data_IF_934452434501
#
_entry.id   IF_934452434501
#
_cell.length_a   1.000
_cell.length_b   1.000
_cell.length_c   1.000
_cell.angle_alpha   90.00
_cell.angle_beta   90.00
_cell.angle_gamma   90.00
#
_symmetry.space_group_name_H-M   'P 1'
#
loop_
_entity.id
_entity.type
_entity.pdbx_description
1 polymer ?
#
# COMPACT_ATOMS: atom_id res chain seq x y z
N UNK A 1 -24.38 12.00 -22.71
CA UNK A 1 -22.73 11.30 -22.44
C UNK A 1 -22.39 12.00 -21.24
N UNK A 2 -22.57 11.62 -19.88
CA UNK A 2 -21.58 12.46 -18.91
C UNK A 2 -20.34 12.50 -19.37
N UNK A 3 -19.58 13.50 -19.36
CA UNK A 3 -18.04 13.51 -19.56
C UNK A 3 -17.30 12.09 -18.57
N UNK A 4 -16.80 11.21 -18.49
CA UNK A 4 -16.48 10.44 -18.06
C UNK A 4 -15.17 11.18 -17.52
N UNK A 5 -14.78 11.90 -16.13
CA UNK A 5 -13.66 12.47 -15.61
C UNK A 5 -12.67 11.79 -15.75
N UNK A 6 -11.94 12.53 -16.19
CA UNK A 6 -10.28 11.50 -16.35
C UNK A 6 -9.86 11.30 -14.90
N UNK A 7 -9.39 10.60 -14.29
CA UNK A 7 -9.04 10.29 -13.09
C UNK A 7 -7.30 9.93 -13.51
N UNK A 8 -6.43 10.71 -12.98
CA UNK A 8 -4.50 10.46 -13.24
C UNK A 8 -4.44 9.05 -12.19
N UNK A 9 -5.29 8.69 -11.42
CA UNK A 9 -4.31 7.34 -10.36
C UNK A 9 -5.76 6.92 -9.54
N UNK A 10 -5.60 5.79 -9.70
CA UNK A 10 -6.33 4.55 -9.18
C UNK A 10 -5.49 3.75 -8.06
N UNK A 11 -5.49 4.15 -6.26
CA UNK A 11 -5.13 2.81 -6.04
C UNK A 11 -5.95 1.90 -5.41
N UNK A 12 -5.49 0.88 -4.58
CA UNK A 12 -5.84 -0.13 -4.84
C UNK A 12 -5.81 -0.63 -3.01
N UNK A 13 -6.37 -0.73 -2.27
CA UNK A 13 -5.83 -1.27 -0.95
C UNK A 13 -6.64 -1.54 0.00
N UNK A 14 -5.71 -1.65 0.97
CA UNK A 14 -6.22 -1.55 2.52
C UNK A 14 -6.12 -0.16 2.81
N UNK A 15 -7.36 0.08 3.96
CA UNK A 15 -7.71 1.39 4.32
C UNK A 15 -8.21 1.38 5.74
N UNK A 16 -7.25 2.13 6.82
CA UNK A 16 -7.97 2.24 8.03
C UNK A 16 -7.60 3.05 8.96
N UNK A 17 -7.88 3.26 10.40
CA UNK A 17 -7.78 4.62 11.06
C UNK A 17 -6.92 4.35 11.86
N UNK A 18 -5.59 5.36 12.01
CA UNK A 18 -4.40 5.30 12.48
C UNK A 18 -5.00 5.89 13.77
N UNK A 19 -3.78 5.66 14.83
CA UNK A 19 -4.60 5.95 16.01
C UNK A 19 -3.22 6.42 16.18
N UNK A 20 -2.73 7.67 16.73
CA UNK A 20 -1.12 8.28 17.24
C UNK A 20 -1.25 8.39 18.63
N UNK A 21 -0.54 7.65 19.24
CA UNK A 21 -0.64 7.98 20.68
C UNK A 21 0.30 9.88 20.75
N UNK A 22 -0.45 10.33 21.66
CA UNK A 22 0.42 11.93 21.66
C UNK A 22 1.29 11.88 22.71
N UNK A 23 1.88 11.10 23.75
CA UNK A 23 3.05 10.79 24.58
C UNK A 23 3.90 10.73 24.03
N UNK A 24 5.14 11.68 23.22
CA UNK A 24 5.89 11.36 22.54
C UNK A 24 7.18 10.83 23.89
N UNK A 25 7.62 9.24 23.32
CA UNK A 25 8.49 9.05 24.03
C UNK A 25 7.98 7.94 24.91
N UNK A 26 6.89 8.06 25.54
CA UNK A 26 6.12 6.81 26.20
C UNK A 26 6.07 5.61 25.86
N UNK A 27 5.45 4.18 26.58
CA UNK A 27 5.37 3.15 26.03
C UNK A 27 3.70 3.23 25.48
N UNK A 28 3.64 2.25 24.49
CA UNK A 28 2.02 2.32 23.94
C UNK A 28 0.86 2.07 24.93
N UNK A 29 1.49 1.61 26.25
CA UNK A 29 0.87 0.93 27.11
C UNK A 29 0.34 2.10 27.87
N UNK A 30 1.16 3.25 28.21
CA UNK A 30 0.73 4.30 28.85
C UNK A 30 0.12 5.60 28.38
N UNK A 31 -0.01 5.42 26.69
CA UNK A 31 -0.56 6.10 26.02
C UNK A 31 -2.50 6.46 26.43
N UNK A 32 -2.62 8.07 26.94
CA UNK A 32 -3.82 8.17 27.59
C UNK A 32 -5.00 8.86 26.79
N UNK A 33 -4.09 9.41 25.36
CA UNK A 33 -4.64 10.33 24.24
C UNK A 33 -3.86 10.29 23.17
N UNK A 34 -4.82 9.71 21.94
CA UNK A 34 -4.84 9.84 20.37
C UNK A 34 -4.93 10.69 20.02
N UNK A 35 -4.88 10.90 18.60
CA UNK A 35 -4.75 11.60 17.24
C UNK A 35 -5.09 10.77 16.44
N UNK A 36 -6.06 11.03 15.48
CA UNK A 36 -7.12 9.87 14.38
C UNK A 36 -6.31 10.98 12.86
N UNK A 37 -6.18 9.89 12.41
CA UNK A 37 -5.73 9.86 11.14
C UNK A 37 -5.89 8.92 9.59
N UNK A 38 -6.13 9.02 8.87
CA UNK A 38 -6.52 7.87 7.56
C UNK A 38 -5.38 7.44 7.69
N UNK A 39 -5.30 5.64 7.50
CA UNK A 39 -4.12 4.85 7.55
C UNK A 39 -4.21 3.94 6.25
N UNK A 40 -3.24 2.73 6.21
CA UNK A 40 -2.97 2.53 4.82
C UNK A 40 -2.23 2.83 3.74
N UNK A 41 -1.30 2.13 3.26
CA UNK A 41 -0.66 2.88 2.06
C UNK A 41 -1.22 3.34 0.82
N UNK A 42 -2.25 2.45 0.32
CA UNK A 42 -3.44 2.65 -0.54
C UNK A 42 -3.76 4.22 -0.53
N UNK A 43 -4.70 4.10 0.73
CA UNK A 43 -5.46 5.49 1.08
C UNK A 43 -4.39 6.10 1.24
N UNK A 44 -3.13 6.58 1.54
CA UNK A 44 -2.02 7.68 1.67
C UNK A 44 -1.42 7.71 0.37
N UNK A 45 -1.54 7.11 -0.29
CA UNK A 45 -0.99 7.59 -1.97
C UNK A 45 -2.09 8.23 -2.63
N UNK A 46 -3.43 7.88 -2.26
CA UNK A 46 -4.42 8.52 -3.52
C UNK A 46 -4.39 10.25 -2.58
N UNK A 47 -4.81 10.24 -1.06
CA UNK A 47 -4.26 11.22 -0.58
C UNK A 47 -3.63 12.28 -0.73
N UNK A 48 -2.31 11.81 -0.86
CA UNK A 48 -0.93 13.03 -1.39
C UNK A 48 -0.79 13.03 -2.75
N UNK A 49 -1.06 12.08 -3.49
CA UNK A 49 -1.62 12.48 -5.20
C UNK A 49 -2.33 13.29 -5.99
N UNK A 50 -3.76 13.26 -4.66
CA UNK A 50 -4.58 14.76 -4.68
C UNK A 50 -4.03 15.74 -4.25
N UNK A 51 -3.36 15.52 -3.21
CA UNK A 51 -2.59 17.26 -3.03
C UNK A 51 -1.50 17.99 -3.68
N UNK A 52 -1.02 16.95 -4.40
CA UNK A 52 0.29 17.28 -5.42
C UNK A 52 -0.72 17.54 -6.60
N UNK A 53 -2.10 17.74 -6.54
CA UNK A 53 -2.56 17.81 -7.68
C UNK A 53 -2.94 17.24 -8.76
N UNK A 54 -3.00 15.94 -8.75
CA UNK A 54 -3.62 14.68 -9.73
C UNK A 54 -5.22 14.73 -9.06
N UNK A 55 -5.76 14.18 -10.10
CA UNK A 55 -6.88 13.30 -10.04
C UNK A 55 -6.91 11.68 -9.65
N UNK A 56 -6.89 11.94 -7.76
CA UNK A 56 -6.86 10.08 -7.79
C UNK A 56 -8.22 9.89 -7.29
N UNK A 57 -8.43 8.60 -7.12
CA UNK A 57 -9.45 7.84 -6.48
C UNK A 57 -8.98 6.65 -5.75
N UNK A 58 -9.39 6.04 -4.87
CA UNK A 58 -9.36 4.48 -3.98
C UNK A 58 -10.15 3.86 -4.26
N UNK A 59 -9.83 2.05 -4.70
CA UNK A 59 -11.00 1.05 -4.60
C UNK A 59 -10.60 0.23 -3.41
N UNK A 60 -11.43 0.68 -2.49
CA UNK A 60 -11.33 -0.04 -1.02
C UNK A 60 -12.48 -0.65 -0.47
N UNK A 61 -12.42 -1.39 0.67
CA UNK A 61 -13.89 -1.49 1.64
C UNK A 61 -13.18 -0.97 3.28
N UNK A 62 -14.65 -0.15 3.45
CA UNK A 62 -14.80 0.80 4.86
C UNK A 62 -15.61 0.05 5.26
N UNK A 63 -15.91 0.50 6.78
CA UNK A 63 -17.30 -0.93 7.36
C UNK A 63 -18.41 0.52 7.72
N UNK A 64 -19.26 -0.07 7.53
CA UNK A 64 -20.89 1.13 7.98
C UNK A 64 -20.84 1.46 9.24
N UNK A 65 -19.60 2.24 10.26
CA UNK A 65 -19.71 2.74 11.37
C UNK A 65 -18.76 4.30 11.12
N UNK A 66 -18.81 4.46 12.40
CA UNK A 66 -18.00 5.86 12.61
C UNK A 66 -16.71 6.05 12.15
N UNK A 67 -15.81 4.91 11.78
CA UNK A 67 -14.45 5.14 11.51
C UNK A 67 -14.36 4.81 10.00
N UNK A 68 -15.93 4.18 9.38
CA UNK A 68 -15.47 3.93 7.95
C UNK A 68 -15.84 5.29 7.19
N UNK A 69 -17.09 6.29 7.86
CA UNK A 69 -17.44 7.13 7.66
C UNK A 69 -16.12 8.72 7.61
N UNK A 70 -15.60 8.27 8.74
CA UNK A 70 -14.71 9.35 8.91
C UNK A 70 -13.82 9.19 7.75
N UNK A 71 -13.01 8.18 7.31
CA UNK A 71 -12.11 7.69 6.39
C UNK A 71 -12.97 8.04 4.96
N UNK A 72 -14.00 8.38 4.43
CA UNK A 72 -14.55 8.61 3.48
C UNK A 72 -14.93 10.42 3.49
N UNK A 73 -14.81 10.93 4.52
CA UNK A 73 -14.81 13.05 5.28
C UNK A 73 -13.48 12.93 4.57
N UNK A 74 -12.51 12.19 5.23
CA UNK A 74 -10.90 13.01 5.50
C UNK A 74 -10.86 12.51 3.68
N UNK A 75 -10.99 11.74 2.71
CA UNK A 75 -10.49 11.32 2.02
C UNK A 75 -11.38 13.11 0.69
N UNK A 76 -12.77 12.42 0.86
CA UNK A 76 -13.47 13.84 0.39
C UNK A 76 -13.00 15.29 0.36
N UNK A 77 -12.31 15.41 1.67
CA UNK A 77 -11.95 16.75 1.72
C UNK A 77 -10.34 16.76 1.36
N UNK A 78 -9.60 15.47 1.50
CA UNK A 78 -8.38 15.48 0.17
C UNK A 78 -8.29 15.98 -1.24
N UNK A 79 -9.95 16.02 -1.77
CA UNK A 79 -9.70 15.75 -3.35
C UNK A 79 -9.83 14.70 -3.89
N UNK A 80 -10.00 13.06 -3.25
CA UNK A 80 -9.97 11.79 -3.48
C UNK A 80 -11.36 11.22 -3.82
N UNK A 81 -11.65 11.04 -4.98
CA UNK A 81 -12.65 10.52 -5.41
C UNK A 81 -12.59 9.51 -4.72
N UNK A 82 -14.08 8.86 -4.27
CA UNK A 82 -14.45 8.11 -3.47
C UNK A 82 -15.15 6.98 -3.93
N UNK A 83 -15.81 7.12 -4.99
CA UNK A 83 -16.86 6.19 -6.05
C UNK A 83 -16.46 4.95 -6.18
N UNK A 84 -15.48 4.50 -5.36
CA UNK A 84 -14.03 3.11 -5.74
C UNK A 84 -14.83 2.13 -4.38
N UNK A 85 -14.98 3.11 -3.52
CA UNK A 85 -14.88 2.71 -1.92
C UNK A 85 -16.44 1.96 -1.37
N UNK A 86 -16.04 0.90 -1.34
CA UNK A 86 -17.46 0.23 -0.74
C UNK A 86 -17.56 0.19 0.07
N UNK A 87 -19.21 -0.21 0.99
CA UNK A 87 -19.62 -0.23 2.36
C UNK A 87 -19.41 -1.56 2.70
N UNK A 88 -18.88 -1.94 3.93
CA UNK A 88 -19.10 -3.53 4.28
C UNK A 88 -20.31 -3.03 5.46
N UNK A 89 -21.48 -3.76 5.03
CA UNK A 89 -22.53 -3.39 6.62
C UNK A 89 -22.08 -4.55 7.38
N UNK A 90 -21.32 -5.84 7.68
CA UNK A 90 -21.07 -6.56 8.74
C UNK A 90 -19.52 -6.41 9.19
N UNK A 91 -18.52 -5.91 8.94
CA UNK A 91 -17.12 -5.65 9.25
C UNK A 91 -16.94 -4.42 9.81
N UNK A 92 -16.34 -4.31 10.26
CA UNK A 92 -15.29 -3.02 11.08
C UNK A 92 -14.12 -2.58 10.21
N UNK A 93 -14.23 -1.04 10.08
CA UNK A 93 -13.17 -0.21 9.68
C UNK A 93 -11.43 -0.99 9.99
N UNK A 94 -10.54 -1.23 9.58
CA UNK A 94 -9.84 -1.70 10.62
C UNK A 94 -9.05 -0.56 11.31
N UNK A 95 -8.28 -0.44 12.31
CA UNK A 95 -7.82 0.18 12.85
C UNK A 95 -5.75 0.09 13.50
N UNK A 96 -5.12 0.71 13.50
CA UNK A 96 -3.96 0.80 13.80
C UNK A 96 -3.75 1.83 15.22
N UNK A 97 -3.10 1.42 16.06
CA UNK A 97 -2.43 1.87 17.26
C UNK A 97 -1.50 2.17 17.08
N UNK A 98 -0.99 2.94 17.63
CA UNK A 98 0.55 3.17 17.46
C UNK A 98 1.11 4.46 17.79
N UNK A 99 2.53 3.94 18.43
CA UNK A 99 3.40 5.34 19.42
C UNK A 99 4.40 5.77 18.56
N UNK A 100 4.88 6.87 19.26
CA UNK A 100 6.69 6.91 18.78
C UNK A 100 7.28 7.41 19.68
N UNK A 101 7.98 6.09 20.34
CA UNK A 101 8.78 5.88 21.03
C UNK A 101 10.27 6.92 21.08
N UNK A 102 10.64 6.34 19.73
CA UNK A 102 11.86 7.35 19.77
C UNK A 102 11.98 7.52 17.89
N UNK A 103 13.12 7.77 17.34
CA UNK A 103 13.19 8.31 16.10
C UNK A 103 13.32 6.45 15.16
N UNK A 104 13.63 5.87 15.82
CA UNK A 104 13.86 4.33 15.07
C UNK A 104 12.33 3.30 15.39
N UNK A 105 12.06 3.13 16.23
CA UNK A 105 11.04 2.54 17.57
C UNK A 105 9.76 3.42 17.24
N UNK A 106 8.32 2.68 16.59
CA UNK A 106 7.24 2.96 16.49
C UNK A 106 6.34 1.71 16.77
N UNK A 107 5.89 1.28 18.07
CA UNK A 107 5.67 0.26 18.36
C UNK A 107 3.87 0.70 18.21
N UNK A 108 3.48 -0.33 17.38
CA UNK A 108 2.12 -0.31 16.56
C UNK A 108 1.81 -1.90 16.84
N UNK A 109 0.10 -1.91 16.45
CA UNK A 109 -0.69 -2.87 16.46
C UNK A 109 -1.86 -2.51 15.43
N UNK A 110 -2.10 -3.47 14.20
CA UNK A 110 -3.00 -3.96 13.85
C UNK A 110 -4.07 -4.73 14.46
N UNK A 111 -5.06 -3.92 14.76
CA UNK A 111 -6.35 -4.48 14.66
C UNK A 111 -7.57 -4.67 13.41
N UNK A 112 -7.20 -5.41 12.42
CA UNK A 112 -7.33 -5.90 11.32
C UNK A 112 -8.00 -7.05 10.60
N UNK A 113 -7.86 -8.10 11.71
CA UNK A 113 -8.45 -8.78 11.69
C UNK A 113 -10.15 -9.14 11.20
N UNK A 114 -10.31 -9.93 10.07
CA UNK A 114 -11.72 -9.60 9.28
C UNK A 114 -12.40 -8.56 9.61
N UNK A 115 -11.64 -7.42 8.71
CA UNK A 115 -11.95 -5.94 9.05
C UNK A 115 -12.38 -5.57 7.36
N UNK A 116 -12.94 -4.53 7.12
CA UNK A 116 -13.75 -4.32 5.78
C UNK A 116 -13.06 -4.57 5.06
N UNK A 117 -11.85 -3.80 5.02
CA UNK A 117 -11.00 -3.82 3.25
C UNK A 117 -10.26 -5.50 3.41
N UNK A 118 -10.00 -6.23 4.37
CA UNK A 118 -10.16 -7.27 3.81
C UNK A 118 -11.06 -8.57 3.40
N UNK A 119 -11.92 -8.04 3.20
CA UNK A 119 -13.08 -8.60 2.12
C UNK A 119 -13.05 -7.85 0.64
N UNK A 120 -12.42 -7.05 0.41
CA UNK A 120 -12.38 -6.59 -0.85
C UNK A 120 -12.42 -8.04 -1.74
N UNK A 121 -13.12 -8.51 -3.05
CA UNK A 121 -13.36 -9.14 -3.84
C UNK A 121 -13.51 -8.45 -4.91
N UNK A 122 -13.25 -9.24 -6.31
CA UNK A 122 -13.30 -9.61 -7.76
C UNK A 122 -14.73 -8.75 -7.99
N UNK A 123 -16.00 -8.47 -6.87
CA UNK A 123 -17.04 -8.09 -7.43
C UNK A 123 -17.06 -6.76 -6.95
N UNK A 124 -16.09 -5.96 -6.48
CA UNK A 124 -15.68 -4.82 -6.34
C UNK A 124 -15.00 -3.70 -7.60
N UNK A 125 -14.42 -4.40 -8.51
CA UNK A 125 -13.54 -4.24 -9.16
C UNK A 125 -14.45 -4.20 -10.45
N UNK A 126 -14.77 -2.53 -10.89
CA UNK A 126 -15.75 -2.11 -12.02
C UNK A 126 -14.35 -1.52 -13.59
N UNK A 127 -14.98 -2.63 -14.26
CA UNK A 127 -13.87 -2.25 -15.36
C UNK A 127 -14.48 -0.60 -16.11
N UNK A 128 -16.24 -0.21 -15.65
CA UNK A 128 -15.95 1.27 -16.35
C UNK A 128 -15.19 2.24 -15.29
N UNK A 129 -14.96 2.12 -14.07
CA UNK A 129 -14.27 2.95 -13.16
C UNK A 129 -13.00 2.83 -13.52
N UNK A 130 -12.22 1.98 -13.72
CA UNK A 130 -11.05 1.92 -13.76
C UNK A 130 -10.59 2.12 -14.94
N UNK A 131 -11.56 2.29 -16.41
CA UNK A 131 -11.02 2.71 -17.78
C UNK A 131 -11.04 4.17 -17.77
N UNK A 132 -11.48 4.80 -16.30
CA UNK A 132 -11.02 6.33 -16.00
C UNK A 132 -9.63 6.75 -16.23
N UNK A 133 -9.17 5.90 -15.03
CA UNK A 133 -7.44 6.25 -14.82
C UNK A 133 -6.57 5.81 -15.99
N UNK A 134 -5.35 7.09 -16.07
CA UNK A 134 -4.63 6.49 -16.71
C UNK A 134 -3.21 5.45 -16.00
N UNK A 135 -3.45 5.61 -14.63
CA UNK A 135 -2.68 4.58 -13.62
C UNK A 135 -3.47 4.02 -12.80
N UNK A 136 -3.11 2.49 -12.60
CA UNK A 136 -3.55 1.95 -11.27
C UNK A 136 -2.18 1.34 -10.19
N UNK A 137 -2.62 2.02 -8.93
CA UNK A 137 -1.49 1.67 -8.12
C UNK A 137 -1.89 0.70 -7.43
N UNK A 138 -1.24 -0.32 -6.81
CA UNK A 138 -1.62 -1.72 -5.83
C UNK A 138 -0.91 -2.08 -4.75
N UNK A 139 -1.04 -2.13 -3.93
CA UNK A 139 0.26 -2.94 -2.66
C UNK A 139 0.42 -4.04 -2.58
N UNK A 140 1.48 -4.49 -2.33
CA UNK A 140 1.94 -6.01 -2.13
C UNK A 140 1.23 -6.36 -1.08
N UNK A 141 0.95 -5.55 0.34
CA UNK A 141 0.39 -6.29 1.46
C UNK A 141 -1.29 -6.99 0.84
N UNK A 142 -2.01 -6.47 -0.30
CA UNK A 142 -2.77 -7.31 -0.89
C UNK A 142 -2.70 -8.50 -1.60
N UNK A 143 -1.54 -8.38 -1.48
CA UNK A 143 -1.14 -10.47 -1.92
C UNK A 143 -0.86 -11.21 -1.01
N UNK A 144 -1.48 -10.54 0.53
CA UNK A 144 -1.09 -11.78 1.29
C UNK A 144 -2.66 -12.39 1.49
N UNK A 145 -3.61 -12.31 1.08
CA UNK A 145 -4.95 -13.06 1.08
C UNK A 145 -5.79 -13.27 -0.22
N UNK A 146 -6.08 -13.94 -0.29
CA UNK A 146 -6.87 -14.67 -1.42
C UNK A 146 -7.71 -13.86 -2.22
N UNK A 147 -8.73 -13.36 -1.17
CA UNK A 147 -9.71 -12.31 -1.83
C UNK A 147 -9.34 -11.23 -2.26
N UNK A 148 -8.38 -10.66 -1.57
CA UNK A 148 -7.75 -9.21 -1.83
C UNK A 148 -7.15 -9.50 -3.17
N UNK A 149 -6.03 -10.76 -3.02
CA UNK A 149 -5.21 -10.69 -4.08
C UNK A 149 -6.16 -11.18 -5.38
N UNK A 150 -7.21 -11.71 -5.44
CA UNK A 150 -8.44 -11.90 -6.47
C UNK A 150 -8.82 -10.70 -7.13
N UNK A 151 -9.03 -9.89 -6.45
CA UNK A 151 -9.23 -7.98 -6.42
C UNK A 151 -8.41 -7.82 -7.68
N UNK A 152 -6.74 -7.64 -6.35
CA UNK A 152 -5.83 -6.77 -6.81
C UNK A 152 -5.75 -7.44 -8.67
N UNK A 153 -5.34 -8.95 -9.09
CA UNK A 153 -5.12 -9.13 -9.94
C UNK A 153 -6.29 -8.91 -11.32
N UNK A 154 -7.55 -9.23 -10.86
CA UNK A 154 -8.31 -8.79 -11.69
C UNK A 154 -8.21 -7.24 -12.14
N UNK A 155 -7.95 -6.31 -11.32
CA UNK A 155 -7.73 -4.78 -11.62
C UNK A 155 -6.62 -4.67 -12.55
N UNK A 156 -5.47 -5.43 -12.27
CA UNK A 156 -4.40 -5.56 -13.08
C UNK A 156 -4.61 -5.83 -14.47
N UNK A 157 -5.29 -7.01 -14.51
CA UNK A 157 -5.91 -7.46 -15.62
C UNK A 157 -6.35 -6.70 -16.79
N UNK A 158 -7.61 -6.33 -15.95
CA UNK A 158 -8.24 -4.90 -16.61
C UNK A 158 -7.55 -3.58 -17.34
N UNK A 159 -6.41 -3.38 -16.17
CA UNK A 159 -5.75 -2.35 -16.26
C UNK A 159 -4.30 -2.81 -17.67
N UNK A 160 -4.24 -3.77 -17.70
CA UNK A 160 -3.32 -4.04 -18.96
C UNK A 160 -4.38 -4.61 -20.18
N UNK A 161 -5.65 -4.82 -20.19
CA UNK A 161 -6.48 -4.76 -21.27
C UNK A 161 -6.55 -3.42 -21.95
N UNK A 162 -6.94 -2.33 -21.25
CA UNK A 162 -7.06 -0.89 -21.43
C UNK A 162 -6.00 -0.26 -21.84
N UNK A 163 -4.61 -0.82 -21.41
CA UNK A 163 -3.43 0.01 -21.56
C UNK A 163 -3.24 0.76 -20.94
N UNK A 164 -3.65 1.03 -19.56
CA UNK A 164 -3.20 1.53 -18.09
C UNK A 164 -1.66 1.29 -17.51
N UNK A 165 -0.90 2.31 -17.28
CA UNK A 165 -0.23 2.10 -16.24
C UNK A 165 -0.11 1.24 -15.33
N UNK A 166 0.81 0.38 -14.89
CA UNK A 166 0.64 -0.53 -13.59
C UNK A 166 1.62 0.24 -12.81
N UNK A 167 1.53 0.47 -11.68
CA UNK A 167 2.55 0.86 -10.30
C UNK A 167 1.91 -0.27 -9.01
N UNK A 168 3.39 -0.77 -8.99
CA UNK A 168 3.41 -1.99 -7.22
C UNK A 168 4.06 -0.81 -6.15
N UNK A 169 3.40 -0.37 -5.66
CA UNK A 169 4.32 -0.11 -3.82
C UNK A 169 4.71 -1.93 -2.96
N UNK A 170 5.53 -2.07 -3.02
CA UNK A 170 5.70 -3.57 -2.75
C UNK A 170 5.26 -3.37 -1.11
N UNK A 171 5.14 -2.55 -0.31
CA UNK A 171 4.93 -2.45 0.59
C UNK A 171 4.54 -3.39 1.86
N UNK A 172 5.74 -4.15 2.09
CA UNK A 172 5.57 -5.28 2.80
C UNK A 172 5.90 -5.03 4.29
N UNK A 173 4.60 -5.81 5.05
CA UNK A 173 4.67 -5.88 6.40
C UNK A 173 4.47 -6.97 7.04
N UNK A 174 5.31 -7.57 7.66
CA UNK A 174 5.74 -8.87 7.97
C UNK A 174 4.59 -9.83 8.65
N UNK A 175 4.04 -8.78 10.06
CA UNK A 175 2.54 -8.94 10.74
C UNK A 175 1.25 -9.18 9.94
N UNK A 176 1.14 -8.43 8.75
CA UNK A 176 -0.06 -8.53 7.74
C UNK A 176 0.26 -9.50 6.78
N UNK A 177 1.13 -10.34 6.26
CA UNK A 177 1.31 -11.74 5.88
C UNK A 177 1.75 -12.77 6.70
N UNK A 178 1.07 -12.20 8.28
CA UNK A 178 1.10 -13.36 9.47
C UNK A 178 2.25 -14.07 9.76
N UNK A 179 3.75 -13.58 9.11
CA UNK A 179 5.00 -13.75 9.82
C UNK A 179 5.45 -13.44 11.12
N UNK A 180 4.73 -12.68 11.99
CA UNK A 180 4.81 -12.27 13.00
C UNK A 180 3.81 -12.14 13.95
N UNK A 181 3.62 -12.00 15.12
CA UNK A 181 2.75 -12.05 15.91
C UNK A 181 2.02 -10.60 16.30
N UNK A 182 1.48 -10.19 17.25
CA UNK A 182 0.52 -8.95 17.24
C UNK A 182 1.29 -7.69 17.96
N UNK A 183 2.34 -8.35 18.91
CA UNK A 183 3.34 -7.72 19.78
C UNK A 183 4.71 -6.88 18.84
N UNK A 184 4.34 -7.78 17.46
CA UNK A 184 5.78 -7.30 16.60
C UNK A 184 5.48 -6.63 15.41
N UNK A 185 4.24 -5.69 15.83
CA UNK A 185 3.72 -4.83 14.66
C UNK A 185 4.45 -4.07 13.81
N UNK A 186 5.47 -3.60 14.62
CA UNK A 186 6.70 -2.61 14.26
C UNK A 186 7.72 -3.56 13.11
N UNK A 187 7.93 -5.06 13.85
CA UNK A 187 9.10 -4.87 12.50
C UNK A 187 8.61 -5.03 10.84
N UNK A 188 9.91 -4.40 10.66
CA UNK A 188 9.94 -4.07 8.79
C UNK A 188 10.51 -5.22 8.01
N UNK A 189 11.11 -6.34 8.45
CA UNK A 189 11.52 -7.72 7.81
C UNK A 189 11.70 -8.36 8.54
N UNK A 190 11.12 -9.20 7.80
CA UNK A 190 11.32 -11.03 7.98
C UNK A 190 11.49 -12.02 6.50
N UNK A 191 12.26 -12.33 6.93
CA UNK A 191 12.64 -13.60 5.53
C UNK A 191 11.37 -14.55 5.11
N UNK A 192 11.32 -14.26 4.31
CA UNK A 192 10.15 -15.33 3.39
C UNK A 192 9.89 -15.84 1.89
N UNK A 193 10.67 -16.92 1.74
CA UNK A 193 10.40 -17.39 0.48
C UNK A 193 9.13 -17.83 0.05
N UNK A 194 7.84 -17.53 1.22
CA UNK A 194 6.61 -17.71 0.05
C UNK A 194 6.41 -16.25 -0.58
N UNK A 195 6.31 -15.34 0.66
CA UNK A 195 6.23 -14.14 0.03
C UNK A 195 7.28 -13.43 -0.74
N UNK A 196 8.34 -14.15 -0.49
CA UNK A 196 9.15 -13.60 -2.34
C UNK A 196 8.82 -14.40 -2.91
N UNK A 197 8.05 -15.35 -3.42
CA UNK A 197 7.67 -15.68 -4.36
C UNK A 197 6.43 -15.48 -5.36
N UNK A 198 5.58 -14.69 -4.10
CA UNK A 198 4.24 -14.43 -4.46
C UNK A 198 4.28 -13.12 -5.25
N UNK A 199 5.43 -12.43 -4.33
CA UNK A 199 5.53 -11.08 -5.01
C UNK A 199 6.24 -11.65 -6.44
N UNK A 200 7.63 -11.96 -6.31
CA UNK A 200 8.12 -12.15 -8.10
C UNK A 200 7.17 -12.54 -9.27
N UNK A 201 6.15 -13.73 -9.01
CA UNK A 201 5.75 -13.88 -9.71
C UNK A 201 4.41 -12.88 -10.50
N UNK A 202 4.24 -11.44 -10.00
CA UNK A 202 3.77 -10.46 -10.10
C UNK A 202 4.38 -9.25 -10.65
N UNK A 203 5.69 -9.49 -10.60
CA UNK A 203 6.55 -8.24 -10.73
C UNK A 203 6.81 -7.96 -12.25
N UNK A 204 6.27 -8.80 -12.97
CA UNK A 204 6.44 -8.55 -14.35
C UNK A 204 4.95 -7.86 -15.36
N UNK A 205 3.97 -7.45 -14.23
CA UNK A 205 3.15 -7.17 -14.76
C UNK A 205 2.55 -5.61 -14.48
N UNK A 206 3.84 -5.07 -14.03
CA UNK A 206 4.13 -3.01 -13.65
C UNK A 206 5.45 -2.92 -14.34
N UNK A 207 4.40 -1.55 -14.35
CA UNK A 207 5.55 -0.60 -15.31
C UNK A 207 6.57 0.49 -13.81
N UNK A 208 6.00 0.21 -13.18
CA UNK A 208 6.86 1.09 -11.91
C UNK A 208 6.64 0.05 -10.61
N UNK A 209 7.73 0.16 -9.92
CA UNK A 209 7.88 -0.92 -8.69
C UNK A 209 8.88 0.25 -7.63
N UNK A 210 8.14 0.50 -6.93
CA UNK A 210 8.49 1.07 -5.52
C UNK A 210 8.79 0.51 -4.06
N UNK A 211 9.68 0.46 -3.38
CA UNK A 211 9.82 -0.39 -2.34
C UNK A 211 11.09 0.54 -1.53
N UNK A 212 10.75 -0.07 0.22
CA UNK A 212 12.46 0.98 0.53
C UNK A 212 13.68 -0.60 -0.08
N UNK A 213 14.15 -0.65 0.86
CA UNK A 213 15.65 -1.43 1.05
C UNK A 213 15.18 -2.76 1.21
N UNK A 214 14.49 -2.72 2.40
CA UNK A 214 14.45 -3.79 3.13
C UNK A 214 13.03 -4.72 2.42
N UNK A 215 11.96 -3.93 1.76
CA UNK A 215 10.93 -4.28 0.65
C UNK A 215 11.17 -5.03 -0.60
N UNK A 216 12.41 -4.09 -1.08
CA UNK A 216 13.50 -5.24 -2.47
C UNK A 216 13.96 -6.21 -1.43
N UNK A 217 14.46 -6.42 -0.41
CA UNK A 217 15.30 -7.83 -0.03
C UNK A 217 14.48 -8.33 0.09
N UNK A 218 13.06 -8.22 0.34
CA UNK A 218 11.60 -9.32 0.34
C UNK A 218 12.01 -9.48 -1.43
N UNK A 219 11.43 -9.06 -1.98
CA UNK A 219 10.91 -8.96 -3.46
C UNK A 219 12.06 -9.60 -4.01
N UNK A 220 13.43 -9.31 -3.83
CA UNK A 220 14.82 -10.34 -4.00
C UNK A 220 14.84 -11.33 -4.11
N UNK A 221 14.63 -11.42 -2.77
CA UNK A 221 15.20 -12.72 -1.73
C UNK A 221 16.07 -13.09 -1.50
N UNK A 222 16.89 -11.62 -1.17
CA UNK A 222 18.37 -11.78 -0.71
C UNK A 222 18.27 -10.26 0.41
N UNK A 223 18.30 -10.49 1.75
CA UNK A 223 19.02 -9.30 2.55
C UNK A 223 20.32 -8.54 1.95
N UNK A 224 20.65 -8.02 1.00
CA UNK A 224 21.29 -7.50 0.34
C UNK A 224 20.85 -6.07 -1.19
N UNK A 225 20.71 -5.21 -0.32
CA UNK A 225 20.26 -4.27 -1.10
C UNK A 225 20.11 -4.27 -3.00
N UNK A 226 21.50 -4.33 -3.35
CA UNK A 226 22.33 -4.44 -4.95
C UNK A 226 21.82 -5.66 -5.67
N UNK A 227 21.92 -6.83 -4.60
CA UNK A 227 21.56 -7.93 -4.99
C UNK A 227 20.31 -8.29 -5.20
N UNK A 228 19.59 -7.90 -4.57
CA UNK A 228 17.72 -7.62 -4.35
C UNK A 228 17.33 -6.64 -5.61
N UNK A 229 18.01 -5.67 -5.82
CA UNK A 229 17.71 -5.09 -7.17
C UNK A 229 17.62 -5.60 -8.15
N UNK A 230 19.12 -6.20 -8.19
CA UNK A 230 19.64 -7.13 -9.57
C UNK A 230 18.36 -8.25 -9.50
N UNK A 231 18.28 -8.76 -8.62
CA UNK A 231 17.45 -10.07 -8.82
C UNK A 231 15.49 -9.64 -9.28
N UNK A 232 15.19 -8.29 -8.84
CA UNK A 232 13.90 -7.69 -9.22
C UNK A 232 14.05 -7.34 -10.53
N UNK A 233 15.24 -7.06 -10.87
CA UNK A 233 15.53 -6.67 -12.89
C UNK A 233 15.57 -7.58 -13.65
N UNK A 234 15.89 -8.63 -13.05
CA UNK A 234 15.99 -10.27 -14.05
C UNK A 234 14.71 -10.42 -13.96
N UNK A 235 13.47 -10.17 -13.41
CA UNK A 235 12.54 -10.71 -13.76
C UNK A 235 11.25 -9.49 -14.36
N UNK A 236 11.69 -8.25 -14.07
CA UNK A 236 10.84 -7.40 -15.12
C UNK A 236 11.48 -6.01 -15.66
N UNK A 237 10.79 -5.42 -16.29
CA UNK A 237 11.06 -4.09 -17.28
C UNK A 237 10.66 -2.94 -16.35
N UNK A 238 10.00 -2.73 -15.40
CA UNK A 238 9.67 -1.98 -14.80
C UNK A 238 10.47 -0.88 -14.33
N UNK A 239 10.27 0.42 -14.40
CA UNK A 239 10.88 1.45 -13.85
C UNK A 239 11.46 0.64 -11.74
N UNK A 240 12.44 1.01 -11.38
CA UNK A 240 12.38 0.49 -9.83
C UNK A 240 12.92 1.57 -9.46
N UNK A 241 12.54 2.34 -7.72
CA UNK A 241 12.57 3.27 -7.03
C UNK A 241 12.52 2.12 -5.67
N UNK A 242 14.08 2.69 -5.15
CA UNK A 242 14.18 2.29 -3.76
C UNK A 242 14.46 3.27 -2.97
N UNK A 243 13.12 3.77 -2.13
CA UNK A 243 13.01 4.72 -1.12
C UNK A 243 14.14 4.63 -0.21
N UNK A 244 15.07 5.51 0.57
CA UNK A 244 16.21 5.37 1.18
C UNK A 244 16.27 6.14 2.72
N UNK A 245 14.83 6.39 2.91
CA UNK A 245 14.80 7.53 4.26
C UNK A 245 15.54 8.40 4.11
N UNK A 246 16.36 8.88 5.06
CA UNK A 246 17.00 10.57 5.25
C UNK A 246 18.02 10.42 3.45
N UNK A 247 18.34 9.12 2.55
CA UNK A 247 19.13 9.50 1.94
C UNK A 247 18.60 9.35 0.39
N UNK A 248 17.16 9.82 0.48
CA UNK A 248 16.41 10.16 -0.31
C UNK A 248 15.97 9.22 -1.28
N UNK A 249 15.89 8.73 -2.87
CA UNK A 249 15.41 7.57 -3.40
C UNK A 249 16.35 7.15 -4.60
N UNK A 250 17.10 5.83 -5.18
CA UNK A 250 17.37 6.03 -5.83
C UNK A 250 16.26 4.84 -7.42
N UNK A 251 16.79 5.72 -8.39
CA UNK A 251 15.43 4.95 -9.57
C UNK A 251 16.84 4.50 -10.41
N UNK A 252 16.17 3.34 -10.81
CA UNK A 252 16.52 2.36 -11.99
C UNK A 252 15.88 2.49 -12.98
N UNK A 253 15.94 2.77 -14.12
CA UNK A 253 15.42 2.40 -15.78
C UNK A 253 15.27 1.09 -16.09
N UNK A 254 16.92 0.72 -16.42
CA UNK A 254 17.54 0.02 -16.81
C UNK A 254 18.68 -1.08 -16.16
N UNK A 255 19.19 -0.36 -15.93
CA UNK A 255 20.79 -1.31 -15.28
C UNK A 255 20.75 -0.81 -14.37
N UNK A 256 21.06 -1.89 -13.02
CA UNK A 256 21.49 -1.86 -11.74
C UNK A 256 22.84 -1.47 -11.49
N UNK A 257 23.09 -0.16 -10.66
CA UNK A 257 24.59 0.16 -10.80
C UNK A 257 25.22 -0.71 -9.35
N UNK A 258 26.10 -0.72 -9.35
CA UNK A 258 27.18 -1.44 -8.49
C UNK A 258 26.88 -0.60 -6.99
N UNK A 259 27.11 0.90 -7.22
CA UNK A 259 26.57 1.54 -5.62
C UNK A 259 25.41 2.11 -6.04
N UNK A 260 24.72 2.46 -4.58
CA UNK A 260 23.50 3.03 -4.42
C UNK A 260 24.01 4.68 -4.29
N UNK A 261 23.93 5.54 -5.84
CA UNK A 261 24.49 6.76 -5.73
C UNK A 261 23.62 7.53 -4.60
N UNK A 262 24.12 8.62 -4.18
CA UNK A 262 23.41 9.61 -3.04
C UNK A 262 21.62 9.71 -4.24
N UNK A 263 21.03 9.52 -3.00
CA UNK A 263 19.20 10.18 -4.41
C UNK A 263 19.23 11.36 -4.45
N UNK A 264 18.04 11.60 -5.59
CA UNK A 264 17.71 13.12 -5.69
C UNK A 264 16.90 13.14 -4.78
#
# INVERSE_FOLDING_TARGET
MKKVGNLDLITIGRSSVDLYGSQIGGRLEDMRSFQKYIGGSPTNIAAGAARLGLKSAVITRVGNEHMGRFILEELKKEGVNTEGIRIDKKRLTALVILGIKNQNNFPLIFYRENCADMALSTNDIDENFISRAKCICVTGTHLSNANVEGATLKALSIAKKLKKKTVLDIDFRPNLWGLSDHNDGENRFIESRHVTKKLQKTLKLFDLIVGTEEEFHIAGGINNTIKALKNVRSLTKAVLVCKRGPYGASLFENKIKSNLEKGI
#
